data_IF_646979594783
#
_entry.id   IF_646979594783
#
_cell.length_a   1.000
_cell.length_b   1.000
_cell.length_c   1.000
_cell.angle_alpha   90.00
_cell.angle_beta   90.00
_cell.angle_gamma   90.00
#
_symmetry.space_group_name_H-M   'P 1'
#
loop_
_entity.id
_entity.type
_entity.pdbx_description
1 polymer ?
#
# COMPACT_ATOMS: atom_id res chain seq x y z
N UNK A 1 -38.49 -40.11 16.18
CA UNK A 1 -36.87 -41.03 16.97
C UNK A 1 -36.18 -41.81 15.89
N UNK A 2 -35.25 -40.88 15.57
CA UNK A 2 -33.94 -41.55 14.76
C UNK A 2 -32.69 -40.28 15.52
N UNK A 3 -32.22 -40.62 16.25
CA UNK A 3 -31.23 -39.20 16.90
C UNK A 3 -29.54 -39.98 16.24
N UNK A 4 -29.53 -39.12 14.96
CA UNK A 4 -28.12 -39.53 14.66
C UNK A 4 -27.43 -38.92 15.51
N UNK A 5 -26.42 -39.47 15.96
CA UNK A 5 -25.29 -38.98 17.23
C UNK A 5 -24.87 -37.75 15.51
N UNK A 6 -24.54 -36.92 15.89
CA UNK A 6 -23.71 -35.62 15.34
C UNK A 6 -22.61 -35.95 15.94
N UNK A 7 -21.52 -36.47 15.34
CA UNK A 7 -19.98 -36.48 15.94
C UNK A 7 -19.63 -34.50 15.87
N UNK A 8 -20.02 -33.77 17.23
CA UNK A 8 -19.32 -32.80 17.20
C UNK A 8 -18.00 -32.48 17.79
N UNK A 9 -17.14 -32.56 16.83
CA UNK A 9 -15.45 -31.96 17.28
C UNK A 9 -15.32 -30.49 16.93
N UNK A 10 -15.39 -29.65 17.85
CA UNK A 10 -15.21 -28.51 17.69
C UNK A 10 -13.41 -28.29 17.58
N UNK A 11 -13.11 -27.00 17.20
CA UNK A 11 -11.58 -26.59 16.96
C UNK A 11 -10.44 -27.15 17.67
N UNK A 12 -10.89 -27.57 19.08
CA UNK A 12 -9.67 -28.42 20.04
C UNK A 12 -9.85 -29.32 20.69
N UNK A 13 -10.49 -30.39 20.33
CA UNK A 13 -11.13 -31.61 20.81
C UNK A 13 -10.11 -32.66 19.66
N UNK A 14 -9.49 -33.67 20.20
CA UNK A 14 -8.76 -35.09 19.09
C UNK A 14 -10.09 -35.42 18.41
N UNK A 15 -10.18 -35.60 16.78
CA UNK A 15 -11.57 -35.80 16.55
C UNK A 15 -10.81 -37.53 15.70
N UNK A 16 -11.04 -38.23 16.25
CA UNK A 16 -10.27 -39.51 15.42
C UNK A 16 -10.67 -39.63 14.42
N UNK A 17 -11.74 -38.82 13.29
CA UNK A 17 -12.37 -39.08 11.70
C UNK A 17 -11.30 -37.99 11.26
N UNK A 18 -10.42 -36.84 11.95
CA UNK A 18 -9.83 -35.83 11.20
C UNK A 18 -8.50 -35.99 11.26
N UNK A 19 -7.82 -37.12 12.15
CA UNK A 19 -6.81 -37.08 12.84
C UNK A 19 -6.23 -38.39 12.32
N UNK A 20 -6.61 -38.99 11.18
CA UNK A 20 -6.35 -40.28 10.15
C UNK A 20 -5.27 -39.76 9.57
N UNK A 21 -4.12 -40.51 9.48
CA UNK A 21 -2.43 -40.05 8.24
C UNK A 21 -3.55 -40.49 7.49
N UNK A 22 -2.90 -39.42 6.19
CA UNK A 22 -3.48 -39.63 4.94
C UNK A 22 -2.51 -40.36 4.41
N UNK A 23 -2.45 -40.89 3.20
CA UNK A 23 -1.42 -41.15 2.12
C UNK A 23 -0.63 -40.25 1.24
N UNK A 24 -1.36 -39.31 1.11
CA UNK A 24 -1.04 -38.38 0.42
C UNK A 24 -0.10 -37.30 1.88
N UNK A 25 1.20 -36.80 1.25
CA UNK A 25 2.47 -36.50 1.98
C UNK A 25 1.99 -34.56 1.49
N UNK A 26 1.46 -33.99 2.70
CA UNK A 26 1.12 -32.08 2.42
C UNK A 26 3.13 -31.60 2.66
N UNK A 27 3.60 -31.05 1.32
CA UNK A 27 4.66 -30.53 1.35
C UNK A 27 5.79 -31.70 1.93
N UNK A 28 5.68 -32.67 1.37
CA UNK A 28 6.61 -33.64 1.77
C UNK A 28 6.79 -34.59 3.20
N UNK A 29 6.12 -33.74 4.38
CA UNK A 29 5.91 -34.35 5.77
C UNK A 29 4.50 -35.55 5.49
N UNK A 30 4.11 -35.93 6.80
CA UNK A 30 2.76 -37.19 6.92
C UNK A 30 1.98 -36.23 7.44
N UNK A 31 0.90 -35.99 6.76
CA UNK A 31 -0.20 -34.63 7.31
C UNK A 31 -1.41 -35.53 7.46
N UNK A 32 -1.80 -35.55 8.13
CA UNK A 32 -3.63 -35.93 8.56
C UNK A 32 -4.66 -35.19 7.69
N UNK A 33 -5.69 -35.64 7.75
CA UNK A 33 -7.02 -35.02 7.51
C UNK A 33 -7.39 -33.72 7.60
N UNK A 34 -6.73 -33.31 8.88
CA UNK A 34 -6.82 -32.24 9.08
C UNK A 34 -5.96 -30.93 9.23
N UNK A 35 -5.02 -31.54 8.27
CA UNK A 35 -3.73 -30.90 8.31
C UNK A 35 -4.17 -30.40 6.79
N UNK A 36 -4.56 -30.99 5.76
CA UNK A 36 -5.02 -30.84 3.95
C UNK A 36 -6.46 -29.97 4.17
N UNK A 37 -7.10 -30.22 5.41
CA UNK A 37 -8.32 -29.13 5.34
C UNK A 37 -7.74 -27.77 5.61
N UNK A 38 -7.05 -27.46 6.95
CA UNK A 38 -6.52 -26.35 7.37
C UNK A 38 -5.74 -25.83 6.36
N UNK A 39 -4.85 -26.13 5.55
CA UNK A 39 -4.34 -26.27 4.97
C UNK A 39 -4.75 -25.57 3.40
N UNK A 40 -6.03 -26.55 2.53
CA UNK A 40 -6.96 -25.61 1.99
C UNK A 40 -7.77 -24.48 2.43
N UNK A 41 -7.95 -24.39 3.61
CA UNK A 41 -9.28 -23.52 4.08
C UNK A 41 -8.16 -21.88 4.11
N UNK A 42 -6.42 -22.38 4.30
CA UNK A 42 -4.97 -20.98 4.14
C UNK A 42 -5.25 -20.53 3.20
N UNK A 43 -4.96 -21.45 1.74
CA UNK A 43 -4.79 -21.29 0.61
C UNK A 43 -6.11 -20.33 -0.24
N UNK A 44 -7.38 -20.87 0.17
CA UNK A 44 -8.72 -20.11 0.12
C UNK A 44 -8.90 -18.80 0.35
N UNK A 45 -8.10 -18.75 1.47
CA UNK A 45 -8.11 -17.32 2.18
C UNK A 45 -7.18 -16.70 1.94
N UNK A 46 -5.85 -16.77 1.46
CA UNK A 46 -4.94 -16.38 1.42
C UNK A 46 -3.94 -15.79 2.35
N UNK A 47 -2.80 -16.01 2.92
CA UNK A 47 -2.07 -15.99 3.49
C UNK A 47 -1.02 -14.23 3.31
N UNK A 48 -1.61 -13.20 4.25
CA UNK A 48 -0.87 -11.88 4.35
C UNK A 48 0.99 -11.54 4.72
N UNK A 49 1.09 -12.79 5.65
CA UNK A 49 2.34 -12.76 5.80
C UNK A 49 3.40 -13.20 4.55
N UNK A 50 2.99 -14.13 4.01
CA UNK A 50 3.52 -14.89 2.15
C UNK A 50 2.98 -14.10 1.48
N UNK A 51 2.41 -13.04 1.36
CA UNK A 51 1.41 -12.55 0.26
C UNK A 51 1.29 -13.27 -0.94
N UNK A 52 0.51 -14.81 -0.21
CA UNK A 52 -0.45 -15.25 -1.40
C UNK A 52 -1.59 -14.30 -1.15
N UNK A 53 -1.82 -14.56 -2.54
CA UNK A 53 -3.41 -14.06 -2.83
C UNK A 53 -4.47 -15.00 -2.39
N UNK A 54 -5.81 -14.46 -2.16
CA UNK A 54 -6.83 -16.50 -2.14
C UNK A 54 -6.84 -17.00 -3.22
N UNK A 55 -6.96 -18.12 -3.21
CA UNK A 55 -6.76 -18.86 -4.72
C UNK A 55 -8.18 -19.89 -4.67
N UNK A 56 -8.35 -19.85 -6.08
CA UNK A 56 -9.67 -20.64 -6.44
C UNK A 56 -9.70 -22.40 -6.33
N UNK A 57 -9.95 -22.54 -6.21
CA UNK A 57 -10.22 -24.26 -6.23
C UNK A 57 -8.94 -24.77 -6.83
N UNK A 58 -9.58 -24.19 -8.02
CA UNK A 58 -8.58 -25.06 -9.43
C UNK A 58 -6.98 -24.91 -9.18
N UNK A 59 -6.85 -23.11 -8.76
CA UNK A 59 -5.69 -22.67 -8.59
C UNK A 59 -4.89 -23.89 -7.14
N UNK A 60 -5.89 -23.51 -6.15
CA UNK A 60 -5.44 -24.96 -4.77
C UNK A 60 -5.07 -26.16 -5.54
N UNK A 61 -5.77 -26.96 -6.55
CA UNK A 61 -5.50 -28.47 -7.12
C UNK A 61 -3.94 -27.94 -7.45
N UNK A 62 -3.76 -27.52 -7.91
CA UNK A 62 -2.68 -26.93 -9.04
C UNK A 62 -1.17 -27.17 -7.76
N UNK A 63 -1.48 -26.08 -6.70
CA UNK A 63 -0.59 -25.89 -5.78
C UNK A 63 -0.29 -26.65 -4.70
N UNK A 64 -1.06 -27.86 -4.55
CA UNK A 64 -1.26 -29.12 -3.47
C UNK A 64 -0.97 -30.46 -4.22
N UNK A 65 -1.22 -30.24 -5.02
CA UNK A 65 -0.38 -31.03 -6.43
C UNK A 65 -2.31 -32.28 -6.49
N UNK A 66 -2.90 -32.25 -5.80
CA UNK A 66 -4.22 -33.15 -5.58
C UNK A 66 -5.27 -32.68 -6.44
N UNK A 67 -6.17 -34.16 -6.63
CA UNK A 67 -7.21 -33.60 -7.97
C UNK A 67 -8.47 -33.08 -7.05
N UNK A 68 -9.20 -32.07 -7.84
CA UNK A 68 -10.31 -31.03 -7.28
C UNK A 68 -11.20 -31.53 -6.81
N UNK A 69 -11.63 -33.02 -7.17
CA UNK A 69 -12.75 -33.87 -6.27
C UNK A 69 -12.53 -33.95 -5.28
N UNK A 70 -11.48 -34.36 -4.71
CA UNK A 70 -10.70 -34.32 -3.75
C UNK A 70 -10.54 -33.20 -2.76
N UNK A 71 -10.19 -32.03 -3.10
CA UNK A 71 -10.50 -30.93 -2.40
C UNK A 71 -11.83 -30.88 -1.91
N UNK A 72 -13.05 -30.72 -2.94
CA UNK A 72 -14.19 -30.51 -2.84
C UNK A 72 -14.61 -31.99 -1.61
N UNK A 73 -14.20 -32.81 -1.27
CA UNK A 73 -14.39 -33.87 -0.42
C UNK A 73 -13.97 -33.64 0.99
N UNK A 74 -12.32 -33.09 1.09
CA UNK A 74 -12.12 -32.23 1.93
C UNK A 74 -12.92 -31.12 2.85
N UNK A 75 -13.55 -30.30 1.53
CA UNK A 75 -14.49 -29.10 2.42
C UNK A 75 -15.80 -29.72 2.33
N UNK A 76 -15.86 -30.41 1.91
CA UNK A 76 -17.79 -31.47 2.70
C UNK A 76 -17.28 -31.76 4.03
N UNK A 77 -16.39 -32.49 4.43
CA UNK A 77 -15.74 -32.80 5.76
C UNK A 77 -15.53 -31.67 6.91
N UNK A 78 -14.63 -30.72 6.26
CA UNK A 78 -14.97 -28.83 6.65
C UNK A 78 -15.91 -28.66 7.01
N UNK A 79 -17.08 -29.04 6.33
CA UNK A 79 -18.61 -28.55 6.55
C UNK A 79 -19.34 -29.22 7.91
N UNK A 80 -18.88 -30.22 7.48
CA UNK A 80 -19.43 -31.27 9.09
C UNK A 80 -19.16 -31.45 9.95
N UNK A 81 -17.89 -30.89 10.70
CA UNK A 81 -17.22 -30.50 11.57
C UNK A 81 -17.26 -28.98 11.73
N UNK A 82 -17.71 -28.35 11.24
CA UNK A 82 -17.98 -26.93 11.60
C UNK A 82 -16.66 -26.06 11.03
N UNK A 83 -15.73 -26.35 10.69
CA UNK A 83 -14.56 -25.78 10.31
C UNK A 83 -14.69 -24.75 9.42
N UNK A 84 -15.58 -24.66 8.69
CA UNK A 84 -16.19 -23.85 7.65
C UNK A 84 -17.95 -23.92 7.31
N UNK A 85 -18.36 -23.23 6.84
CA UNK A 85 -19.90 -22.77 6.56
C UNK A 85 -20.37 -22.38 4.95
N UNK A 86 -21.04 -22.81 4.24
CA UNK A 86 -21.55 -22.44 3.05
C UNK A 86 -22.70 -20.98 2.87
N UNK A 87 -22.04 -19.95 2.68
CA UNK A 87 -23.39 -19.01 2.40
C UNK A 87 -24.40 -19.46 1.15
N UNK A 88 -25.47 -18.70 1.51
CA UNK A 88 -26.86 -19.07 0.36
C UNK A 88 -26.31 -19.06 -1.04
N UNK A 89 -25.09 -18.20 -1.55
CA UNK A 89 -24.40 -17.72 -2.47
C UNK A 89 -23.35 -18.91 -2.83
N UNK A 90 -24.04 -19.99 -2.15
CA UNK A 90 -22.52 -20.66 -2.54
C UNK A 90 -20.91 -20.87 -2.09
N UNK A 91 -20.86 -19.39 -1.62
CA UNK A 91 -19.27 -19.47 -0.72
C UNK A 91 -19.21 -19.61 0.20
N UNK A 92 -17.83 -20.23 0.60
CA UNK A 92 -17.43 -20.93 1.50
C UNK A 92 -16.83 -19.81 2.74
N UNK A 93 -17.64 -19.85 3.36
CA UNK A 93 -17.54 -19.05 4.43
C UNK A 93 -16.70 -19.35 5.66
N UNK A 94 -15.50 -19.18 6.37
CA UNK A 94 -14.63 -19.56 7.56
C UNK A 94 -15.16 -19.25 8.76
N UNK A 95 -15.62 -19.67 10.03
CA UNK A 95 -16.29 -18.99 11.22
C UNK A 95 -15.24 -18.54 12.01
N UNK A 96 -15.16 -16.73 12.36
CA UNK A 96 -14.22 -15.94 12.75
C UNK A 96 -13.37 -16.26 13.69
N UNK A 97 -12.13 -16.68 13.68
CA UNK A 97 -10.87 -16.05 15.35
C UNK A 97 -9.96 -15.09 14.45
N UNK A 98 -9.68 -15.34 13.10
CA UNK A 98 -8.36 -14.88 12.31
C UNK A 98 -9.18 -13.40 11.37
N UNK A 99 -9.02 -12.38 11.44
CA UNK A 99 -9.24 -11.25 10.65
C UNK A 99 -8.90 -11.38 9.33
N UNK A 100 -10.17 -10.96 8.02
CA UNK A 100 -9.77 -10.95 6.54
C UNK A 100 -8.48 -10.49 6.34
N UNK A 101 -7.92 -11.03 5.24
CA UNK A 101 -6.76 -10.53 4.07
C UNK A 101 -7.71 -9.15 3.84
N UNK A 102 -6.69 -8.12 4.44
CA UNK A 102 -7.05 -6.68 3.89
C UNK A 102 -7.89 -5.60 5.36
N UNK A 103 -8.12 -6.55 6.16
CA UNK A 103 -8.29 -6.14 7.93
C UNK A 103 -7.15 -5.85 8.81
N UNK A 104 -5.82 -6.28 8.21
CA UNK A 104 -4.96 -6.27 9.12
C UNK A 104 -4.91 -4.82 8.69
N UNK A 105 -5.18 -4.01 10.04
CA UNK A 105 -4.26 -2.47 10.76
C UNK A 105 -2.67 -3.17 10.98
N UNK A 106 -2.17 -2.91 10.25
CA UNK A 106 -0.56 -3.32 10.41
C UNK A 106 0.33 -2.54 11.40
N UNK A 107 -0.21 -2.19 12.25
CA UNK A 107 -0.20 -0.92 13.39
C UNK A 107 -0.68 -1.00 14.75
N UNK A 108 -1.90 -2.15 15.03
CA UNK A 108 -2.08 -2.19 16.70
C UNK A 108 -0.92 -2.63 17.71
N UNK A 109 -0.08 -3.52 16.99
CA UNK A 109 1.29 -3.75 17.86
C UNK A 109 2.23 -2.75 17.64
N UNK A 110 2.37 -1.60 17.08
CA UNK A 110 3.54 -0.80 16.29
C UNK A 110 3.80 0.25 17.74
N UNK A 111 4.98 0.14 18.32
CA UNK A 111 4.84 0.84 19.24
C UNK A 111 5.13 2.40 18.89
N UNK A 112 5.13 2.72 17.36
CA UNK A 112 4.62 3.92 17.34
C UNK A 112 3.77 4.52 17.00
N UNK A 113 2.65 3.41 16.83
CA UNK A 113 1.08 4.01 16.68
C UNK A 113 0.79 3.80 18.04
N UNK A 114 0.93 3.41 19.12
CA UNK A 114 0.54 3.99 20.24
C UNK A 114 0.96 5.11 21.22
N UNK A 115 1.61 6.19 20.33
CA UNK A 115 1.99 7.17 20.59
C UNK A 115 0.66 8.23 20.14
N UNK A 116 0.16 8.45 21.47
CA UNK A 116 -1.16 9.74 21.22
C UNK A 116 -1.32 10.52 20.03
N UNK A 117 -0.17 11.25 20.16
CA UNK A 117 -0.42 11.85 18.98
C UNK A 117 0.02 11.50 17.36
N UNK A 118 0.57 10.63 17.26
CA UNK A 118 0.50 9.71 15.89
C UNK A 118 -1.03 9.40 15.61
N UNK A 119 -1.39 8.49 16.84
CA UNK A 119 -3.35 7.59 16.25
C UNK A 119 -3.91 8.78 16.10
N UNK A 120 -3.70 9.82 16.60
CA UNK A 120 -4.88 10.99 16.23
C UNK A 120 -4.88 11.66 15.47
N UNK A 121 -3.63 11.36 14.51
CA UNK A 121 -3.23 11.76 13.17
C UNK A 121 -3.39 10.97 12.09
N UNK A 122 -3.35 9.40 12.31
CA UNK A 122 -3.45 8.48 11.61
C UNK A 122 -5.09 8.51 11.43
N UNK A 123 -5.77 8.05 12.76
CA UNK A 123 -7.30 8.66 12.77
C UNK A 123 -8.10 9.85 11.87
N UNK A 124 -7.28 10.93 11.84
CA UNK A 124 -7.53 12.03 10.85
C UNK A 124 -7.30 11.62 9.34
N UNK A 125 -6.29 10.59 8.96
CA UNK A 125 -5.81 10.18 7.84
C UNK A 125 -6.70 9.19 7.21
N UNK A 126 -7.25 8.63 7.80
CA UNK A 126 -8.62 7.50 7.46
C UNK A 126 -9.84 8.45 7.11
N UNK A 127 -10.11 9.86 7.58
CA UNK A 127 -11.22 10.34 7.63
C UNK A 127 -11.33 11.61 7.02
N UNK A 128 -10.33 12.18 6.35
CA UNK A 128 -9.74 13.49 5.81
C UNK A 128 -11.39 13.88 4.29
N UNK A 129 -11.78 15.15 4.91
CA UNK A 129 -12.84 15.68 3.78
C UNK A 129 -13.61 15.01 3.07
N UNK A 130 -14.14 13.75 2.61
CA UNK A 130 -14.79 12.99 2.21
C UNK A 130 -15.58 11.58 3.11
N UNK A 131 -14.84 11.77 4.36
CA UNK A 131 -15.15 9.87 5.01
C UNK A 131 -14.27 9.21 4.53
N UNK A 132 -13.62 9.24 3.55
CA UNK A 132 -12.88 8.26 3.02
C UNK A 132 -11.21 8.33 3.60
N UNK A 133 -10.27 6.98 3.70
CA UNK A 133 -9.19 7.28 4.25
C UNK A 133 -8.29 8.04 2.77
N UNK A 134 -7.44 8.30 2.99
CA UNK A 134 -6.48 8.83 1.99
C UNK A 134 -5.38 7.62 1.74
N UNK A 135 -5.48 7.81 -0.40
CA UNK A 135 -5.15 6.49 -0.45
C UNK A 135 -3.78 5.96 0.07
N UNK A 136 -2.96 7.24 0.07
CA UNK A 136 -1.26 6.95 0.13
C UNK A 136 -1.32 7.16 1.99
N UNK A 137 -2.24 7.41 2.65
CA UNK A 137 -2.09 6.81 4.58
C UNK A 137 -0.68 6.33 5.38
N UNK A 138 -0.74 5.10 4.32
CA UNK A 138 0.22 4.17 4.89
C UNK A 138 1.74 4.82 4.34
N UNK A 139 1.42 5.53 3.52
CA UNK A 139 3.16 5.69 3.18
C UNK A 139 3.50 7.04 3.67
N UNK A 140 2.18 7.96 4.61
CA UNK A 140 2.81 9.36 4.95
C UNK A 140 2.89 8.61 6.40
N UNK A 141 2.82 7.54 7.40
CA UNK A 141 2.60 7.30 8.68
C UNK A 141 4.04 6.07 8.17
N UNK A 142 4.41 5.56 7.07
CA UNK A 142 5.46 4.74 7.30
C UNK A 142 7.10 5.83 6.79
N UNK A 143 6.61 7.01 6.50
CA UNK A 143 7.34 7.86 5.64
C UNK A 143 8.02 8.88 7.59
N UNK A 144 7.06 9.47 8.20
CA UNK A 144 7.66 9.74 9.31
C UNK A 144 7.41 9.00 10.39
N UNK A 145 7.31 7.53 10.71
CA UNK A 145 8.13 6.50 11.65
C UNK A 145 9.68 6.54 11.36
N UNK A 146 9.72 6.78 9.70
CA UNK A 146 11.16 6.31 9.19
C UNK A 146 12.24 7.60 9.35
N UNK A 147 11.79 8.62 8.92
CA UNK A 147 12.24 10.20 10.14
C UNK A 147 12.53 10.20 11.09
N UNK A 148 11.82 9.54 12.72
CA UNK A 148 11.61 9.78 13.78
C UNK A 148 12.73 8.53 14.20
N UNK A 149 12.88 7.38 13.45
CA UNK A 149 13.21 6.18 13.57
C UNK A 149 15.10 6.60 12.96
N UNK A 150 15.05 7.13 12.48
CA UNK A 150 16.30 7.94 11.59
C UNK A 150 17.23 8.97 12.48
N UNK A 151 16.20 10.20 12.90
CA UNK A 151 16.83 11.15 13.29
C UNK A 151 16.93 10.63 15.22
N UNK A 152 16.28 9.22 15.31
CA UNK A 152 16.10 9.08 16.82
C UNK A 152 15.51 9.84 17.84
N UNK A 153 14.38 10.74 17.29
CA UNK A 153 13.73 11.75 17.85
C UNK A 153 12.41 11.25 18.14
N UNK A 154 11.90 11.92 19.09
CA UNK A 154 10.07 10.99 19.56
C UNK A 154 9.39 12.18 18.42
N UNK A 155 8.00 11.85 18.19
CA UNK A 155 6.49 12.41 17.47
C UNK A 155 6.84 14.26 17.97
N UNK A 156 6.58 14.08 19.53
CA UNK A 156 6.57 15.53 20.12
C UNK A 156 7.54 16.23 20.16
N UNK A 157 8.52 16.01 19.38
CA UNK A 157 9.58 16.82 19.11
C UNK A 157 9.74 17.33 17.58
N UNK A 158 8.66 17.33 16.75
CA UNK A 158 8.42 18.02 15.37
C UNK A 158 7.12 19.10 15.49
N UNK A 159 6.88 18.66 17.07
CA UNK A 159 5.40 19.91 16.92
C UNK A 159 5.78 21.07 18.08
N UNK A 160 7.11 21.33 18.69
CA UNK A 160 7.82 21.84 19.96
C UNK A 160 7.21 23.80 18.95
N UNK A 161 8.15 24.03 17.75
CA UNK A 161 7.98 25.37 17.17
C UNK A 161 8.09 25.05 15.89
N UNK A 162 7.83 25.95 14.86
CA UNK A 162 8.06 26.11 13.34
C UNK A 162 9.64 25.86 13.33
N UNK A 163 10.57 26.71 14.39
CA UNK A 163 11.72 27.12 13.96
C UNK A 163 12.64 25.62 14.28
N UNK A 164 12.48 25.10 15.19
CA UNK A 164 12.86 23.96 15.95
C UNK A 164 12.28 22.65 14.77
N UNK A 165 11.16 22.67 13.76
CA UNK A 165 11.07 21.77 13.33
C UNK A 165 11.63 21.98 11.55
N UNK A 166 11.90 23.12 11.24
CA UNK A 166 12.83 23.60 10.37
C UNK A 166 14.31 23.18 10.20
N UNK A 167 14.79 23.39 11.29
CA UNK A 167 16.13 22.84 11.88
C UNK A 167 16.51 21.60 11.75
N UNK A 168 15.34 20.32 12.05
CA UNK A 168 15.07 19.11 12.35
C UNK A 168 15.25 18.95 11.11
N UNK A 169 14.59 19.32 9.83
CA UNK A 169 14.73 19.19 8.64
C UNK A 169 15.74 19.41 7.22
N UNK A 170 16.70 20.32 8.16
CA UNK A 170 17.54 20.92 7.00
C UNK A 170 18.46 19.90 7.67
N UNK A 171 18.70 19.35 9.39
CA UNK A 171 19.52 18.43 9.82
C UNK A 171 19.54 17.20 9.07
N UNK A 172 18.42 16.60 8.90
CA UNK A 172 18.08 15.22 8.10
C UNK A 172 18.26 15.36 6.51
N UNK A 173 18.08 16.53 6.01
CA UNK A 173 18.91 16.45 4.76
C UNK A 173 19.86 16.81 4.63
N UNK A 174 20.52 16.70 5.29
CA UNK A 174 22.49 17.42 5.29
C UNK A 174 22.92 15.72 5.80
N UNK A 175 22.23 15.30 6.86
CA UNK A 175 23.12 14.73 7.06
C UNK A 175 22.31 12.84 6.15
N UNK A 176 20.82 13.41 5.15
CA UNK A 176 21.10 12.17 4.45
C UNK A 176 21.84 12.11 3.09
N UNK A 177 21.90 13.31 3.22
CA UNK A 177 23.12 14.18 1.70
C UNK A 177 24.75 13.45 1.62
N UNK A 178 24.98 13.48 3.19
CA UNK A 178 26.58 13.27 3.66
C UNK A 178 26.22 11.81 4.19
N UNK A 179 25.57 11.04 4.00
CA UNK A 179 25.17 9.89 4.32
C UNK A 179 25.66 9.85 5.62
N UNK A 180 26.01 10.24 6.74
CA UNK A 180 26.04 10.48 8.16
C UNK A 180 25.00 9.62 8.74
N UNK A 181 23.64 10.17 8.44
CA UNK A 181 22.77 9.01 8.37
C UNK A 181 22.08 8.15 7.98
N UNK A 182 22.50 6.85 8.86
CA UNK A 182 22.10 5.40 8.40
C UNK A 182 20.19 5.65 8.56
N UNK A 183 19.84 5.21 6.93
CA UNK A 183 18.58 4.68 7.30
C UNK A 183 18.20 3.83 7.72
N UNK A 184 16.61 3.81 8.64
CA UNK A 184 16.07 2.60 9.52
C UNK A 184 15.95 1.34 8.57
N UNK A 185 16.45 1.00 7.24
CA UNK A 185 16.68 -0.22 6.76
C UNK A 185 18.32 -0.68 6.79
N UNK A 186 19.19 0.17 7.50
CA UNK A 186 20.75 -0.25 7.62
C UNK A 186 21.44 -0.24 6.23
N UNK A 187 21.04 1.13 5.37
CA UNK A 187 21.72 1.34 4.20
C UNK A 187 21.51 2.89 4.53
N UNK A 188 22.98 3.38 3.91
CA UNK A 188 23.31 4.46 4.05
C UNK A 188 23.64 5.04 2.29
N UNK A 189 22.46 4.76 1.56
CA UNK A 189 22.66 5.24 0.05
C UNK A 189 22.96 6.61 -0.37
N UNK A 190 23.91 7.22 -0.47
CA UNK A 190 23.94 8.11 -1.34
C UNK A 190 23.44 8.61 -2.89
N UNK A 191 22.61 7.21 -3.47
CA UNK A 191 21.94 6.80 -4.30
C UNK A 191 20.17 6.83 -3.74
N UNK A 192 19.68 7.83 -3.94
CA UNK A 192 18.03 8.09 -4.11
C UNK A 192 17.17 8.29 -2.43
N UNK A 193 18.63 9.11 -2.04
CA UNK A 193 18.44 10.03 -0.46
C UNK A 193 16.93 11.16 -1.04
N UNK A 194 17.24 11.48 -2.10
CA UNK A 194 16.03 12.45 -2.47
C UNK A 194 14.49 11.92 -2.33
N UNK A 195 14.29 10.66 -2.68
CA UNK A 195 13.19 10.36 -2.50
C UNK A 195 12.94 9.74 -1.48
N UNK A 196 13.94 9.29 -0.57
CA UNK A 196 14.02 8.81 0.95
C UNK A 196 13.15 9.91 1.64
N UNK A 197 13.91 11.42 1.36
CA UNK A 197 13.91 12.67 2.12
C UNK A 197 12.68 13.48 1.51
N UNK A 198 12.33 13.17 0.53
CA UNK A 198 10.83 13.78 0.12
C UNK A 198 9.95 13.09 0.94
N UNK A 199 9.65 11.67 1.23
CA UNK A 199 8.50 11.07 1.91
C UNK A 199 8.69 11.64 3.00
N UNK A 200 9.84 11.44 3.91
CA UNK A 200 9.80 11.69 5.36
C UNK A 200 9.49 13.37 5.91
N UNK A 201 9.69 13.90 4.73
CA UNK A 201 9.37 15.44 5.13
C UNK A 201 8.05 15.81 4.38
N UNK A 202 7.65 14.97 3.42
CA UNK A 202 5.65 15.05 3.07
C UNK A 202 5.01 14.96 4.15
N UNK A 203 5.55 13.93 5.00
CA UNK A 203 5.03 13.29 6.09
C UNK A 203 4.98 13.65 7.27
N UNK A 204 6.08 13.97 7.59
CA UNK A 204 6.29 15.36 8.83
C UNK A 204 5.63 16.29 8.39
N UNK A 205 5.45 17.30 7.75
CA UNK A 205 5.31 18.52 7.06
C UNK A 205 3.16 18.21 7.46
N UNK A 206 2.74 17.32 7.09
CA UNK A 206 1.37 16.75 7.48
C UNK A 206 0.96 16.76 8.39
N UNK A 207 1.96 15.44 9.52
CA UNK A 207 1.52 15.42 10.81
C UNK A 207 2.04 17.24 11.59
N UNK A 208 2.77 17.64 11.26
CA UNK A 208 2.93 19.33 12.00
C UNK A 208 1.88 20.13 11.76
N UNK A 209 1.73 20.06 10.85
CA UNK A 209 0.34 20.70 10.34
C UNK A 209 -1.18 19.95 10.95
N UNK A 210 -1.53 19.19 10.98
CA UNK A 210 -2.62 18.91 11.71
C UNK A 210 -2.59 19.03 13.23
N UNK A 211 -1.27 19.05 13.86
CA UNK A 211 -0.75 19.17 15.25
C UNK A 211 -0.97 21.24 15.64
N UNK A 212 -1.20 22.00 14.43
CA UNK A 212 -1.43 22.93 14.26
C UNK A 212 0.09 23.99 14.36
N UNK A 213 0.70 23.56 13.43
CA UNK A 213 2.12 24.40 13.00
C UNK A 213 1.95 24.66 11.77
N UNK A 214 1.55 26.00 11.32
CA UNK A 214 0.99 26.27 10.20
C UNK A 214 2.47 26.44 9.05
N UNK A 215 2.42 26.16 8.26
CA UNK A 215 3.34 25.99 7.22
C UNK A 215 2.91 26.67 5.93
N UNK A 216 3.03 27.57 5.35
CA UNK A 216 2.07 28.42 4.65
C UNK A 216 2.57 27.50 2.95
N UNK A 217 1.55 27.91 2.17
CA UNK A 217 2.09 27.53 0.72
C UNK A 217 2.76 28.37 0.13
N UNK A 218 4.29 27.45 -0.43
CA UNK A 218 5.34 28.77 -1.48
C UNK A 218 6.37 28.82 -0.65
N UNK A 219 6.29 28.24 0.50
CA UNK A 219 7.60 28.44 1.42
C UNK A 219 8.78 28.03 0.55
N UNK A 220 10.02 28.62 0.68
CA UNK A 220 10.97 27.97 -0.06
C UNK A 220 11.90 27.35 0.71
N UNK A 221 12.84 26.54 0.27
CA UNK A 221 13.73 25.63 1.02
C UNK A 221 13.47 24.11 1.59
N UNK A 222 13.55 23.85 2.59
CA UNK A 222 13.56 22.28 3.01
C UNK A 222 12.19 21.77 3.24
N UNK A 223 11.45 22.64 3.89
CA UNK A 223 9.99 22.32 3.83
C UNK A 223 8.75 22.64 2.98
N UNK A 224 9.86 23.07 2.00
CA UNK A 224 9.01 23.53 0.59
C UNK A 224 8.17 21.83 0.02
N UNK A 225 6.73 22.11 -0.17
CA UNK A 225 6.06 21.01 -0.67
C UNK A 225 6.37 20.70 -2.24
N UNK A 226 7.10 21.71 -3.03
CA UNK A 226 7.53 21.34 -4.40
C UNK A 226 8.29 20.20 -4.66
N UNK A 227 7.80 19.50 -5.63
CA UNK A 227 8.17 17.72 -6.20
C UNK A 227 9.35 18.88 -7.25
N UNK A 228 10.68 18.45 -6.73
CA UNK A 228 11.75 18.60 -7.59
C UNK A 228 11.70 18.52 -8.97
N UNK A 229 11.08 17.18 -9.57
CA UNK A 229 10.97 16.72 -10.63
C UNK A 229 10.27 17.69 -11.72
N UNK A 230 9.31 18.49 -10.77
CA UNK A 230 8.49 19.58 -11.69
C UNK A 230 9.38 20.49 -12.07
N UNK A 231 10.18 21.01 -11.47
CA UNK A 231 11.23 22.27 -12.04
C UNK A 231 12.10 21.95 -13.05
N UNK A 232 12.44 20.83 -12.37
CA UNK A 232 13.26 20.27 -13.80
C UNK A 232 12.57 20.04 -15.42
N UNK A 233 11.64 19.72 -14.99
CA UNK A 233 10.94 19.99 -16.78
C UNK A 233 10.43 21.18 -16.87
N UNK A 234 10.29 22.00 -15.84
CA UNK A 234 9.68 23.48 -16.56
C UNK A 234 10.95 24.68 -17.18
N UNK A 235 12.28 24.44 -16.78
CA UNK A 235 13.39 24.87 -17.25
C UNK A 235 13.91 24.44 -18.31
N UNK A 236 13.57 22.92 -19.51
CA UNK A 236 13.78 22.51 -20.32
C UNK A 236 13.21 23.16 -22.05
N UNK A 237 13.53 23.99 -22.18
CA UNK A 237 13.56 24.21 -23.34
C UNK A 237 13.97 23.78 -24.53
N UNK A 238 13.40 23.36 -25.06
CA UNK A 238 13.41 22.57 -26.19
C UNK A 238 13.50 23.18 -27.27
N UNK A 239 15.29 23.86 -27.96
CA UNK A 239 15.29 24.11 -29.21
C UNK A 239 14.17 23.64 -30.44
N UNK A 240 13.96 24.91 -31.50
CA UNK A 240 13.32 24.74 -32.28
C UNK A 240 13.52 23.42 -33.05
N UNK A 241 14.93 22.92 -33.30
CA UNK A 241 15.20 22.05 -34.02
C UNK A 241 15.17 20.60 -33.12
N UNK A 242 14.62 20.62 -32.24
CA UNK A 242 14.36 19.24 -30.90
C UNK A 242 12.82 19.23 -31.10
N UNK A 243 12.25 20.21 -31.43
CA UNK A 243 10.69 20.36 -31.57
C UNK A 243 10.56 19.70 -33.14
N UNK A 244 10.98 20.29 -34.07
CA UNK A 244 11.04 19.78 -35.38
C UNK A 244 11.18 18.05 -35.29
N UNK A 245 12.30 17.61 -34.26
CA UNK A 245 12.69 16.34 -34.03
C UNK A 245 11.62 15.01 -33.51
N UNK A 246 10.53 16.30 -32.48
CA UNK A 246 9.78 15.51 -31.74
C UNK A 246 8.58 15.65 -32.35
N UNK A 247 8.21 16.25 -33.21
CA UNK A 247 6.74 16.39 -34.01
C UNK A 247 7.01 15.30 -35.11
N UNK A 248 8.10 15.00 -35.85
CA UNK A 248 7.84 14.17 -36.63
C UNK A 248 7.88 12.61 -36.01
N UNK A 249 8.49 12.38 -34.69
CA UNK A 249 8.27 11.31 -34.41
C UNK A 249 6.94 10.77 -33.37
N UNK A 250 6.37 12.17 -32.85
CA UNK A 250 4.59 11.65 -32.86
C UNK A 250 3.98 11.66 -34.35
N UNK A 251 4.06 12.24 -35.09
CA UNK A 251 3.42 11.81 -36.54
C UNK A 251 3.84 10.72 -36.84
N UNK A 252 4.93 10.18 -37.18
CA UNK A 252 5.06 8.54 -37.35
C UNK A 252 4.56 7.63 -36.77
N UNK A 253 4.50 7.93 -35.20
CA UNK A 253 4.25 6.62 -34.44
C UNK A 253 3.27 6.43 -33.91
N UNK A 254 2.39 7.99 -33.53
CA UNK A 254 1.04 7.81 -33.22
C UNK A 254 0.14 8.43 -34.14
N UNK A 255 0.32 9.19 -35.28
CA UNK A 255 -0.82 9.28 -36.69
C UNK A 255 -1.88 10.43 -36.35
N UNK A 256 -1.38 11.72 -34.99
CA UNK A 256 -2.13 12.35 -34.59
C UNK A 256 -2.24 13.62 -35.77
N UNK A 257 -2.92 14.01 -36.12
CA UNK A 257 -2.73 15.48 -36.92
C UNK A 257 -2.90 16.95 -35.89
N UNK A 258 -2.34 17.81 -36.81
CA UNK A 258 -1.55 18.89 -35.93
C UNK A 258 -2.53 19.98 -35.28
N UNK A 259 -3.73 19.25 -34.50
CA UNK A 259 -4.52 20.37 -33.65
C UNK A 259 -3.55 19.68 -32.16
N UNK A 260 -3.71 18.45 -32.06
CA UNK A 260 -3.19 17.54 -30.58
C UNK A 260 -1.68 18.93 -30.55
N UNK A 261 -1.30 18.40 -31.45
CA UNK A 261 0.30 19.73 -31.58
C UNK A 261 0.10 20.83 -30.81
N UNK A 262 -0.53 21.50 -31.52
CA UNK A 262 -1.31 23.11 -31.11
C UNK A 262 -1.49 22.82 -29.26
N UNK A 263 -2.28 22.19 -29.17
CA UNK A 263 -2.43 21.69 -27.49
C UNK A 263 -0.99 21.26 -27.10
N UNK A 264 -0.35 21.06 -27.21
CA UNK A 264 1.38 20.26 -26.76
C UNK A 264 2.19 21.69 -26.71
N UNK A 265 1.92 22.60 -28.05
CA UNK A 265 2.87 23.64 -28.45
C UNK A 265 2.52 24.60 -26.80
N UNK A 266 0.86 24.79 -26.90
CA UNK A 266 0.62 25.45 -25.66
C UNK A 266 0.75 25.16 -24.44
N UNK A 267 0.80 23.58 -24.00
CA UNK A 267 1.58 23.03 -22.81
C UNK A 267 2.84 22.66 -22.89
N UNK A 268 3.66 22.97 -23.73
CA UNK A 268 4.94 23.36 -23.68
C UNK A 268 5.55 24.61 -23.38
N UNK A 269 4.69 25.71 -23.89
CA UNK A 269 5.34 27.35 -24.00
C UNK A 269 4.61 27.46 -22.36
N UNK A 270 3.60 27.34 -22.36
CA UNK A 270 2.66 27.40 -20.89
C UNK A 270 2.51 26.92 -19.77
N UNK A 271 3.78 25.11 -20.21
CA UNK A 271 3.84 24.68 -18.82
C UNK A 271 2.48 24.31 -18.33
N UNK A 272 1.13 23.92 -19.33
CA UNK A 272 -0.09 23.72 -18.73
C UNK A 272 -0.04 22.34 -18.47
N UNK A 273 -1.04 21.79 -17.52
CA UNK A 273 -0.92 20.65 -17.61
C UNK A 273 -1.88 19.67 -18.62
N UNK A 274 -1.92 18.57 -19.40
CA UNK A 274 -3.16 18.01 -20.16
C UNK A 274 -4.72 18.12 -19.98
N UNK A 275 -4.94 18.07 -18.59
CA UNK A 275 -6.34 18.19 -18.08
C UNK A 275 -6.67 19.49 -18.24
N UNK A 276 -5.98 20.33 -18.34
CA UNK A 276 -6.14 21.51 -18.00
C UNK A 276 -6.25 22.65 -20.16
N UNK A 277 -5.67 21.86 -20.75
CA UNK A 277 -5.26 21.86 -22.24
C UNK A 277 -6.70 21.42 -22.52
N UNK A 278 -6.85 20.23 -22.32
CA UNK A 278 -8.38 19.80 -22.91
C UNK A 278 -9.30 20.18 -22.45
N UNK A 279 -9.37 21.64 -21.28
CA UNK A 279 -10.43 21.91 -21.16
C UNK A 279 -10.73 23.75 -21.62
N UNK A 280 -9.32 23.94 -21.58
CA UNK A 280 -9.80 25.28 -22.62
C UNK A 280 -10.71 25.39 -23.82
N UNK A 281 -11.39 26.30 -23.95
CA UNK A 281 -12.37 26.54 -24.67
C UNK A 281 -11.92 27.89 -25.59
N UNK A 282 -11.89 27.90 -26.98
CA UNK A 282 -11.60 28.98 -27.32
C UNK A 282 -12.60 30.10 -27.50
N UNK A 283 -12.65 31.29 -26.63
CA UNK A 283 -13.50 31.90 -27.12
C UNK A 283 -12.70 33.18 -28.13
N UNK A 284 -13.74 32.90 -29.28
CA UNK A 284 -13.83 34.07 -30.37
C UNK A 284 -14.50 35.26 -29.91
N UNK A 285 -13.94 36.36 -30.12
CA UNK A 285 -14.56 37.40 -29.81
C UNK A 285 -14.30 37.80 -31.09
N UNK A 286 -15.65 38.27 -31.83
CA UNK A 286 -15.70 38.88 -33.71
C UNK A 286 -15.40 40.39 -33.63
#
# INVERSE_FOLDING_TARGET
MSSGSQILCTKDEKCQDLDVETRNRLYGTRSNIRDWINEILRLLKGDARRRQLPQNKSQIANTLGIARPTINDYLKLAISHEMCEINEAGKIIIPEKSKQFGEWSYYEDDTFMQDPLIKDWVENLHTKKDGKPIKSWRNRYSGLKRMCNTLKIKPAQLIVDKKSYLKILQNLSLGLQNGTLVNDKGRSNATGWDTAFHWMKMSSRDFVQFHGIALPKGMGGVASGKVIRHGQYADVGLTDSELDIAEKFIIEKWNLDSDIFRVWGVGIEGGARKMALLKTELQWEE
#
